data_IF_443515056796
#
_entry.id   IF_443515056796
#
_cell.length_a   1.000
_cell.length_b   1.000
_cell.length_c   1.000
_cell.angle_alpha   90.00
_cell.angle_beta   90.00
_cell.angle_gamma   90.00
#
_symmetry.space_group_name_H-M   'P 1'
#
loop_
_entity.id
_entity.type
_entity.pdbx_description
1 polymer ?
#
# COMPACT_ATOMS: atom_id res chain seq x y z
N UNK A 1 20.27 10.14 -9.27
CA UNK A 1 19.72 10.10 -7.61
C UNK A 1 20.47 9.06 -6.71
N UNK A 2 20.92 9.25 -5.43
CA UNK A 2 21.36 8.02 -4.76
C UNK A 2 20.06 6.89 -4.13
N UNK A 3 20.24 6.00 -4.82
CA UNK A 3 19.12 4.61 -4.18
C UNK A 3 19.14 5.05 -2.96
N UNK A 4 19.37 5.57 -1.73
CA UNK A 4 19.24 6.30 -0.49
C UNK A 4 18.11 7.00 -0.70
N UNK A 5 18.01 7.65 -1.20
CA UNK A 5 16.59 9.16 -1.69
C UNK A 5 15.86 8.26 -2.05
N UNK A 6 15.36 7.12 -2.63
CA UNK A 6 14.66 6.25 -3.27
C UNK A 6 13.53 5.43 -2.11
N UNK A 7 14.73 5.07 -1.28
CA UNK A 7 14.28 3.99 -0.60
C UNK A 7 13.66 4.99 0.85
N UNK A 8 14.64 6.41 1.45
CA UNK A 8 13.86 7.14 2.18
C UNK A 8 12.05 7.94 2.18
N UNK A 9 12.49 8.26 0.70
CA UNK A 9 11.13 8.65 0.04
C UNK A 9 9.75 7.85 0.31
N UNK A 10 10.36 6.71 -0.26
CA UNK A 10 9.59 4.99 0.38
C UNK A 10 8.85 4.97 1.91
N UNK A 11 9.96 5.29 2.50
CA UNK A 11 9.82 4.86 3.77
C UNK A 11 8.68 6.30 4.50
N UNK A 12 9.14 7.33 4.16
CA UNK A 12 8.49 8.58 4.56
C UNK A 12 6.64 8.57 3.77
N UNK A 13 6.88 8.38 2.94
CA UNK A 13 5.83 8.06 2.31
C UNK A 13 4.84 7.30 2.88
N UNK A 14 5.35 5.96 2.92
CA UNK A 14 4.51 4.98 4.07
C UNK A 14 3.99 5.37 5.47
N UNK A 15 4.89 6.11 6.17
CA UNK A 15 4.76 6.73 6.81
C UNK A 15 3.36 7.83 7.06
N UNK A 16 3.35 8.90 6.08
CA UNK A 16 2.30 9.23 6.22
C UNK A 16 1.10 8.70 5.89
N UNK A 17 0.88 7.74 4.56
CA UNK A 17 -0.41 6.73 5.00
C UNK A 17 -1.01 6.27 6.44
N UNK A 18 0.61 5.62 7.09
CA UNK A 18 0.13 5.37 8.30
C UNK A 18 -0.86 6.24 9.30
N UNK A 19 -0.05 7.29 9.16
CA UNK A 19 -0.56 8.65 9.73
C UNK A 19 -2.25 8.53 9.54
N UNK A 20 -2.14 8.19 8.38
CA UNK A 20 -3.49 9.15 7.61
C UNK A 20 -4.73 7.98 8.28
N UNK A 21 -3.84 5.84 7.87
CA UNK A 21 -4.95 5.74 8.77
C UNK A 21 -5.23 5.52 10.12
N UNK A 22 -4.30 6.17 11.30
CA UNK A 22 -4.43 6.51 12.37
C UNK A 22 -5.16 7.41 12.63
N UNK A 23 -5.51 8.54 11.93
CA UNK A 23 -6.14 9.76 11.80
C UNK A 23 -7.67 8.89 11.67
N UNK A 24 -7.94 8.47 10.77
CA UNK A 24 -9.46 7.57 10.21
C UNK A 24 -9.30 6.83 11.62
N UNK A 25 -8.99 6.21 12.02
CA UNK A 25 -9.18 5.72 13.67
C UNK A 25 -9.69 6.45 14.26
N UNK A 26 -8.79 7.78 14.73
CA UNK A 26 -9.09 8.58 15.88
C UNK A 26 -10.49 9.33 15.76
N UNK A 27 -10.48 9.84 14.58
CA UNK A 27 -11.47 10.54 14.09
C UNK A 27 -13.13 9.65 13.98
N UNK A 28 -12.89 8.27 13.32
CA UNK A 28 -14.33 7.86 12.99
C UNK A 28 -14.29 6.35 13.42
N UNK A 29 -13.35 6.08 14.22
CA UNK A 29 -13.23 4.45 14.82
C UNK A 29 -13.05 3.52 13.79
N UNK A 30 -12.33 3.98 12.22
CA UNK A 30 -12.06 2.84 10.98
C UNK A 30 -11.22 2.45 11.36
N UNK A 31 -11.05 1.14 11.93
CA UNK A 31 -9.71 0.06 12.17
C UNK A 31 -8.79 0.65 10.92
N UNK A 32 -7.64 0.74 10.57
CA UNK A 32 -6.22 0.65 10.17
C UNK A 32 -6.32 -0.74 9.24
N UNK A 33 -5.53 -0.91 8.13
CA UNK A 33 -5.40 -1.90 7.96
C UNK A 33 -4.94 -3.19 8.53
N UNK A 34 -4.93 -4.45 8.67
CA UNK A 34 -4.36 -5.40 9.40
C UNK A 34 -3.62 -5.89 8.79
N UNK A 35 -1.61 -5.75 8.99
CA UNK A 35 -0.75 -6.07 8.65
C UNK A 35 -0.41 -7.56 9.03
N UNK A 36 -1.18 -8.34 10.02
CA UNK A 36 -0.89 -9.44 10.63
C UNK A 36 -1.48 -9.99 9.78
N UNK A 37 -2.87 -9.88 9.02
CA UNK A 37 -3.19 -11.07 7.70
C UNK A 37 -2.04 -10.76 6.58
N UNK A 38 -1.67 -9.24 6.38
CA UNK A 38 -1.28 -9.18 5.18
C UNK A 38 0.07 -10.40 5.74
N UNK A 39 0.62 -10.10 6.69
CA UNK A 39 2.06 -11.47 6.52
C UNK A 39 1.78 -12.29 6.82
N UNK A 40 0.36 -13.14 7.43
CA UNK A 40 0.30 -14.34 7.19
C UNK A 40 0.05 -14.90 5.93
N UNK A 41 -0.70 -13.91 4.94
CA UNK A 41 -0.65 -14.10 3.75
C UNK A 41 0.47 -14.27 2.88
N UNK A 42 1.66 -13.12 2.94
CA UNK A 42 2.79 -13.81 2.41
C UNK A 42 3.79 -14.86 2.88
N UNK A 43 3.50 -15.27 4.33
CA UNK A 43 4.14 -16.86 4.88
C UNK A 43 3.35 -17.74 3.61
N UNK A 44 1.77 -18.12 4.12
CA UNK A 44 1.15 -18.53 2.88
C UNK A 44 1.54 -19.31 1.69
N UNK A 45 1.90 -17.87 1.27
CA UNK A 45 2.54 -17.36 -0.10
C UNK A 45 3.79 -18.15 -0.33
N UNK A 46 4.67 -18.12 0.31
CA UNK A 46 6.23 -18.58 0.23
C UNK A 46 6.43 -19.85 0.86
N UNK A 47 5.09 -20.77 1.80
CA UNK A 47 5.38 -21.98 2.30
C UNK A 47 4.68 -22.78 1.18
N UNK A 48 3.42 -22.38 0.80
CA UNK A 48 2.43 -23.49 0.28
C UNK A 48 2.44 -23.00 -1.22
N UNK A 49 2.63 -21.83 -2.13
CA UNK A 49 2.05 -21.49 -3.37
C UNK A 49 0.96 -20.79 -3.30
N UNK A 50 0.04 -21.09 -1.62
CA UNK A 50 -1.07 -20.09 -1.83
C UNK A 50 -1.41 -18.71 -1.94
N UNK A 51 -1.64 -18.13 -3.44
CA UNK A 51 -1.79 -16.63 -3.90
C UNK A 51 -3.05 -16.36 -3.83
N UNK A 52 -3.96 -16.96 -3.83
CA UNK A 52 -5.44 -16.75 -3.24
C UNK A 52 -5.60 -17.57 -1.96
N UNK A 53 -6.16 -17.11 -0.97
CA UNK A 53 -6.77 -17.48 -0.20
C UNK A 53 -8.15 -16.76 0.15
N UNK A 54 -9.04 -17.57 0.44
CA UNK A 54 -10.68 -17.09 0.22
C UNK A 54 -10.87 -16.97 1.90
N UNK A 55 -10.04 -17.81 2.46
CA UNK A 55 -10.65 -17.79 4.07
C UNK A 55 -9.39 -17.70 4.79
N UNK A 56 -8.82 -16.54 4.42
CA UNK A 56 -7.31 -16.23 5.30
C UNK A 56 -7.28 -15.91 6.80
N UNK A 57 -8.85 -15.04 7.01
CA UNK A 57 -9.30 -14.47 8.14
C UNK A 57 -9.59 -15.79 9.39
N UNK A 58 -9.66 -17.08 8.74
CA UNK A 58 -10.14 -18.64 9.54
C UNK A 58 -8.79 -19.54 9.58
N UNK A 59 -7.57 -18.52 9.25
CA UNK A 59 -6.63 -19.86 9.09
C UNK A 59 -5.97 -19.33 10.56
N UNK A 60 -5.00 -20.25 11.17
CA UNK A 60 -4.42 -20.05 12.60
C UNK A 60 -3.56 -18.48 12.14
N UNK A 61 -3.09 -17.81 13.42
CA UNK A 61 -2.52 -17.10 13.39
C UNK A 61 -0.83 -17.86 12.92
N UNK A 62 0.47 -17.14 12.17
CA UNK A 62 1.32 -17.44 12.13
C UNK A 62 2.16 -16.66 12.70
N UNK A 63 3.36 -17.61 13.81
CA UNK A 63 4.19 -16.64 14.38
C UNK A 63 5.20 -15.55 13.90
N UNK A 64 5.25 -14.41 14.23
CA UNK A 64 5.67 -13.14 13.18
C UNK A 64 5.02 -12.92 12.27
N UNK A 65 3.79 -13.43 11.86
CA UNK A 65 3.23 -12.61 10.78
C UNK A 65 3.12 -11.42 11.22
N UNK A 66 3.06 -10.50 11.71
CA UNK A 66 2.79 -9.14 12.00
C UNK A 66 3.95 -8.42 11.46
N UNK A 67 5.00 -9.15 11.85
CA UNK A 67 6.42 -8.25 11.93
C UNK A 67 7.00 -8.23 10.33
N UNK A 68 6.11 -9.42 9.51
CA UNK A 68 6.32 -9.80 7.77
C UNK A 68 5.81 -9.26 7.65
N UNK A 69 4.39 -8.31 8.17
CA UNK A 69 3.50 -7.84 7.22
C UNK A 69 3.54 -6.55 7.10
N UNK A 70 4.56 -5.79 8.31
CA UNK A 70 4.94 -4.79 8.58
C UNK A 70 6.37 -4.63 7.45
N UNK A 71 6.83 -5.65 7.10
CA UNK A 71 8.00 -6.07 5.93
C UNK A 71 7.78 -5.73 4.64
N UNK A 72 6.60 -6.46 4.75
CA UNK A 72 6.37 -6.19 3.32
C UNK A 72 5.33 -5.10 3.08
N UNK A 73 4.35 -4.39 3.74
CA UNK A 73 3.76 -3.00 3.65
C UNK A 73 4.79 -2.20 3.23
N UNK A 74 6.34 -2.11 3.86
CA UNK A 74 7.22 -0.92 3.89
C UNK A 74 7.96 -1.32 2.41
N UNK A 75 8.30 -2.48 2.39
CA UNK A 75 8.72 -3.10 0.75
C UNK A 75 7.79 -2.49 -0.67
N UNK A 76 6.20 -2.81 -0.25
CA UNK A 76 5.79 -2.45 -1.19
C UNK A 76 5.87 -0.93 -1.52
N UNK A 77 5.58 -0.57 -0.30
CA UNK A 77 6.16 1.32 -0.78
C UNK A 77 7.17 1.69 -1.00
N UNK A 78 8.46 1.16 -0.74
CA UNK A 78 9.66 1.38 -1.58
C UNK A 78 9.36 1.48 -3.03
N UNK A 79 9.07 -0.10 -3.33
CA UNK A 79 8.48 -0.27 -4.51
C UNK A 79 7.69 0.83 -5.72
N UNK A 80 6.89 1.51 -4.73
CA UNK A 80 5.81 2.96 -5.16
C UNK A 80 6.88 3.91 -5.83
N UNK A 81 7.81 4.17 -4.26
CA UNK A 81 8.94 5.27 -4.80
C UNK A 81 9.52 4.98 -5.92
N UNK A 82 10.71 3.42 -6.11
CA UNK A 82 11.21 3.16 -7.59
C UNK A 82 10.65 3.15 -8.54
N UNK A 83 9.23 2.68 -8.58
CA UNK A 83 8.11 2.64 -9.98
C UNK A 83 8.09 4.24 -10.19
N UNK A 84 7.82 5.36 -9.50
CA UNK A 84 7.24 6.05 -9.60
C UNK A 84 8.92 7.48 -10.19
N UNK A 85 10.14 6.79 -9.57
CA UNK A 85 11.69 6.99 -9.65
C UNK A 85 11.42 6.82 -11.42
N UNK A 86 11.30 5.99 -11.73
CA UNK A 86 11.11 5.33 -12.94
C UNK A 86 10.23 5.97 -14.06
N UNK A 87 9.75 6.76 -13.74
CA UNK A 87 8.42 7.36 -14.70
C UNK A 87 8.88 8.69 -14.79
N UNK A 88 9.87 9.17 -13.58
CA UNK A 88 10.81 10.50 -14.38
C UNK A 88 11.60 10.15 -14.99
N UNK A 89 12.35 9.55 -14.71
CA UNK A 89 13.57 8.87 -15.51
C UNK A 89 13.33 8.82 -17.52
N UNK A 90 11.98 8.43 -17.70
CA UNK A 90 11.07 8.22 -18.59
C UNK A 90 11.08 9.35 -19.30
N UNK A 91 10.45 10.41 -18.51
CA UNK A 91 10.26 11.62 -19.00
C UNK A 91 8.58 11.23 -18.97
N UNK A 92 7.65 10.09 -18.46
CA UNK A 92 6.72 9.96 -18.44
C UNK A 92 5.93 10.90 -17.78
N UNK A 93 6.23 11.43 -16.44
CA UNK A 93 5.79 12.67 -15.67
C UNK A 93 6.97 13.27 -15.11
N UNK A 94 6.55 14.97 -14.43
CA UNK A 94 7.28 15.97 -14.10
C UNK A 94 7.31 15.14 -12.39
N UNK A 95 8.26 15.50 -11.55
CA UNK A 95 8.06 15.56 -10.12
C UNK A 95 6.99 16.46 -9.90
N UNK A 96 6.10 15.68 -9.11
CA UNK A 96 4.85 17.00 -8.48
C UNK A 96 3.87 16.22 -7.44
N UNK A 97 3.75 17.62 -6.51
CA UNK A 97 2.37 16.76 -5.53
C UNK A 97 1.21 16.31 -6.69
N UNK A 98 1.11 16.71 -7.15
CA UNK A 98 -0.22 16.50 -8.37
C UNK A 98 0.13 15.40 -9.03
N UNK A 99 1.39 14.98 -9.64
CA UNK A 99 1.76 13.86 -10.47
C UNK A 99 1.86 12.83 -9.46
N UNK A 100 2.39 12.91 -8.19
CA UNK A 100 2.19 12.02 -6.95
C UNK A 100 0.78 11.29 -6.62
N UNK A 101 0.18 12.23 -6.75
CA UNK A 101 -1.44 12.15 -6.37
C UNK A 101 -2.10 11.07 -7.35
N UNK A 102 -2.05 11.70 -8.67
CA UNK A 102 -2.22 10.92 -10.31
C UNK A 102 -1.80 9.37 -9.93
N UNK A 103 -0.35 9.36 -9.56
CA UNK A 103 -0.07 7.93 -9.85
C UNK A 103 -0.25 6.75 -8.25
N UNK A 104 -0.32 7.89 -7.24
CA UNK A 104 -1.70 6.89 -5.92
C UNK A 104 -2.92 6.52 -6.28
N UNK A 105 -3.55 7.22 -7.23
CA UNK A 105 -4.94 7.31 -8.14
C UNK A 105 -4.64 5.73 -8.88
N UNK A 106 -3.26 6.00 -9.54
CA UNK A 106 -3.30 4.87 -10.50
C UNK A 106 -2.87 3.46 -9.73
N UNK A 107 -2.04 3.36 -8.94
CA UNK A 107 -1.45 2.94 -7.88
C UNK A 107 -2.70 1.59 -7.07
N UNK A 108 -4.41 2.14 -7.29
CA UNK A 108 -5.19 1.60 -6.20
C UNK A 108 -5.96 0.02 -6.79
N UNK A 109 -5.43 0.18 -8.17
CA UNK A 109 -5.75 -0.91 -9.73
C UNK A 109 -4.95 -2.12 -8.29
N UNK A 110 -3.58 -2.00 -7.51
CA UNK A 110 -3.14 -3.25 -7.20
C UNK A 110 -4.04 -3.50 -5.70
N UNK A 111 -4.25 -3.02 -5.42
CA UNK A 111 -5.02 -3.39 -4.10
C UNK A 111 -6.56 -4.28 -4.73
N UNK A 112 -7.49 -3.85 -5.35
CA UNK A 112 -8.55 -3.25 -5.97
C UNK A 112 -8.47 -5.01 -6.51
N UNK A 113 -7.33 -5.10 -7.03
CA UNK A 113 -7.56 -6.91 -8.59
C UNK A 113 -6.57 -7.21 -7.71
N UNK A 114 -5.95 -7.13 -7.10
CA UNK A 114 -4.71 -8.31 -6.96
C UNK A 114 -5.12 -8.64 -5.37
N UNK A 115 -4.42 -7.50 -3.99
CA UNK A 115 -4.17 -7.70 -2.72
C UNK A 115 -5.71 -8.28 -2.33
N UNK A 116 -7.01 -7.52 -2.27
CA UNK A 116 -8.45 -7.91 -1.74
C UNK A 116 -8.84 -9.11 -1.85
N UNK A 117 -8.58 -9.59 -3.46
CA UNK A 117 -9.31 -11.03 -3.59
C UNK A 117 -7.94 -11.57 -3.25
N UNK A 118 -6.92 -11.71 -3.15
CA UNK A 118 -5.74 -12.08 -2.31
C UNK A 118 -6.06 -12.70 -1.08
N UNK A 119 -6.61 -11.66 -0.62
CA UNK A 119 -6.99 -11.77 1.35
C UNK A 119 -7.96 -11.87 0.89
N UNK A 120 -9.25 -12.81 0.21
CA UNK A 120 -10.44 -13.07 0.14
C UNK A 120 -11.68 -12.36 0.25
N UNK A 121 -10.89 -10.84 0.34
CA UNK A 121 -11.96 -9.83 0.09
C UNK A 121 -13.09 -9.56 -1.04
N UNK A 122 -12.49 -10.48 -2.31
CA UNK A 122 -13.33 -10.23 -3.47
C UNK A 122 -13.29 -8.70 -4.34
N UNK A 123 -12.83 -9.04 -5.48
CA UNK A 123 -12.40 -7.69 -6.34
C UNK A 123 -13.81 -6.40 -5.74
N UNK A 124 -12.71 -5.54 -5.72
CA UNK A 124 -13.22 -3.95 -5.04
C UNK A 124 -14.04 -4.50 -4.25
N UNK A 125 -13.47 -5.16 -2.72
CA UNK A 125 -13.75 -5.52 -1.82
C UNK A 125 -15.75 -6.06 -1.62
N UNK A 126 -15.78 -6.42 -2.81
CA UNK A 126 -17.04 -7.17 -2.82
C UNK A 126 -17.71 -8.24 -2.07
N UNK A 127 -16.56 -8.98 -1.12
CA UNK A 127 -17.32 -9.69 -0.02
C UNK A 127 -17.04 -9.15 1.17
N UNK A 128 -16.45 -8.05 1.40
CA UNK A 128 -16.49 -6.90 2.27
C UNK A 128 -17.96 -6.62 2.98
N UNK A 129 -17.88 -6.19 4.48
CA UNK A 129 -19.32 -5.87 5.19
C UNK A 129 -20.03 -4.56 4.14
N UNK A 130 -18.85 -3.61 3.53
CA UNK A 130 -19.08 -2.57 2.93
C UNK A 130 -17.98 -2.17 1.53
N UNK A 131 -18.35 -2.69 0.23
CA UNK A 131 -17.61 -2.46 -0.98
C UNK A 131 -16.83 -1.61 -1.18
N UNK A 132 -17.90 -0.16 -1.10
CA UNK A 132 -17.73 0.91 -1.20
C UNK A 132 -16.89 1.58 -0.25
N UNK A 133 -16.82 1.54 1.03
CA UNK A 133 -16.05 1.73 1.97
C UNK A 133 -14.75 1.37 1.81
N UNK A 134 -14.47 0.41 1.47
CA UNK A 134 -13.35 -0.63 1.16
C UNK A 134 -12.31 0.36 0.34
N UNK A 135 -13.43 0.64 -0.83
CA UNK A 135 -12.72 1.41 -2.11
C UNK A 135 -12.39 2.77 -1.90
N UNK A 136 -13.31 3.45 -1.16
CA UNK A 136 -12.50 4.89 -0.88
C UNK A 136 -11.52 4.83 0.40
N UNK A 137 -11.90 3.59 1.50
CA UNK A 137 -10.65 3.80 2.40
C UNK A 137 -9.03 3.26 1.75
N UNK A 138 -9.52 2.47 0.54
CA UNK A 138 -8.48 2.11 -0.59
C UNK A 138 -7.51 3.45 -1.52
N UNK A 139 -8.65 4.26 -1.85
CA UNK A 139 -8.33 5.63 -2.84
C UNK A 139 -7.50 6.88 -1.57
N UNK A 140 -7.94 6.81 -0.27
CA UNK A 140 -7.54 7.64 0.44
C UNK A 140 -6.02 7.43 0.91
N UNK A 141 -5.91 5.69 1.06
CA UNK A 141 -4.46 5.37 0.93
C UNK A 141 -3.39 5.36 0.13
N UNK A 142 -3.78 5.06 -0.90
CA UNK A 142 -2.97 5.79 -2.25
C UNK A 142 -3.10 6.79 -2.67
N UNK A 143 -3.87 7.75 -2.13
CA UNK A 143 -3.19 9.67 -1.95
C UNK A 143 -2.38 9.49 -0.91
N UNK A 144 -2.47 9.04 0.43
CA UNK A 144 -1.83 9.23 1.27
C UNK A 144 -0.38 9.28 1.19
N UNK A 145 -0.27 7.55 0.45
CA UNK A 145 1.70 7.60 0.12
C UNK A 145 1.70 8.46 -1.50
N UNK A 146 0.69 8.01 -2.38
CA UNK A 146 1.50 9.00 -3.77
C UNK A 146 1.37 10.15 -3.61
N UNK A 147 0.86 11.21 -3.02
CA UNK A 147 1.60 12.44 -2.98
C UNK A 147 2.59 13.47 -2.39
N UNK A 148 3.04 12.74 -1.13
CA UNK A 148 4.37 12.64 -0.42
C UNK A 148 5.73 12.13 -1.40
N UNK A 149 5.40 10.85 -2.04
CA UNK A 149 6.26 10.72 -2.66
C UNK A 149 6.56 11.44 -4.13
N UNK A 150 5.42 12.08 -4.77
CA UNK A 150 5.73 13.14 -6.09
C UNK A 150 6.01 14.81 -5.41
N UNK A 151 5.77 14.70 -3.98
CA UNK A 151 6.44 16.00 -2.82
C UNK A 151 7.90 16.01 -2.83
N UNK A 152 8.42 14.74 -2.33
CA UNK A 152 9.60 14.59 -2.01
C UNK A 152 9.97 14.58 -3.81
N UNK A 153 10.29 13.98 -4.30
CA UNK A 153 10.50 13.69 -5.39
C UNK A 153 11.09 15.34 -5.98
N UNK A 154 9.78 16.49 -6.15
CA UNK A 154 10.04 17.39 -6.15
C UNK A 154 10.88 17.91 -5.80
N UNK A 155 10.75 18.25 -3.89
CA UNK A 155 11.58 18.91 -3.33
C UNK A 155 13.16 18.42 -3.31
N UNK A 156 13.38 17.61 -4.00
CA UNK A 156 15.00 17.12 -3.94
C UNK A 156 15.49 17.54 -5.79
N UNK A 157 14.60 18.31 -6.35
CA UNK A 157 15.06 18.70 -8.00
C UNK A 157 14.77 17.48 -9.19
N UNK A 158 13.84 16.75 -8.81
CA UNK A 158 13.52 15.70 -9.79
C UNK A 158 12.44 16.10 -10.33
#
# INVERSE_FOLDING_TARGET
MEIFHIVIIGIVSCLAMDMWQRLLKLLYDINPSDWGVVGRWFLLVMSRGKIYNPTIDEEDPIKNELIIGWMVHYSVAIMYSVFFFILLEYEICSASLMNGIIFGLISVIVPWFFFMPALGKGFLGTKTPSPLMACFLAVGSHIAIGAPIGGFYQIFGY
#
